data_IF_297904912469
#
_entry.id   IF_297904912469
#
_cell.length_a   1.000
_cell.length_b   1.000
_cell.length_c   1.000
_cell.angle_alpha   90.00
_cell.angle_beta   90.00
_cell.angle_gamma   90.00
#
_symmetry.space_group_name_H-M   'P 1'
#
loop_
_entity.id
_entity.type
_entity.pdbx_description
1 polymer ?
#
# COMPACT_ATOMS: atom_id res chain seq x y z
N UNK A 1 18.77 17.22 -7.57
CA UNK A 1 18.19 15.37 -6.48
C UNK A 1 17.32 15.56 -5.94
N UNK A 2 16.20 14.35 -6.04
CA UNK A 2 15.01 14.94 -5.28
C UNK A 2 15.26 14.24 -3.69
N UNK A 3 15.86 13.11 -3.85
CA UNK A 3 15.96 12.69 -2.54
C UNK A 3 16.76 12.96 -1.41
N UNK A 4 17.91 14.49 -1.66
CA UNK A 4 18.76 14.78 -1.05
C UNK A 4 18.21 15.18 0.38
N UNK A 5 17.50 15.83 0.21
CA UNK A 5 16.63 16.30 1.54
C UNK A 5 15.59 15.14 2.73
N UNK A 6 16.44 13.69 1.96
CA UNK A 6 15.12 13.39 2.76
C UNK A 6 13.72 12.94 2.34
N UNK A 7 13.01 11.68 2.52
CA UNK A 7 11.63 11.23 1.73
C UNK A 7 10.48 12.03 2.34
N UNK A 8 10.39 12.69 3.36
CA UNK A 8 9.28 13.14 3.74
C UNK A 8 9.52 14.84 4.11
N UNK A 9 8.61 15.65 4.15
CA UNK A 9 8.27 17.21 4.63
C UNK A 9 7.54 16.74 5.85
N UNK A 10 7.89 17.96 6.57
CA UNK A 10 6.90 18.64 8.01
C UNK A 10 6.00 19.00 7.47
N UNK A 11 4.59 18.04 8.10
CA UNK A 11 2.94 19.02 7.83
C UNK A 11 2.38 17.57 7.47
N UNK A 12 2.45 16.85 6.24
CA UNK A 12 1.81 15.78 5.95
C UNK A 12 1.65 14.57 6.80
N UNK A 13 0.32 13.64 5.87
CA UNK A 13 0.54 12.41 6.60
C UNK A 13 0.99 11.53 5.37
N UNK A 14 2.65 10.44 5.34
CA UNK A 14 2.73 9.55 4.38
C UNK A 14 2.22 8.08 4.37
N UNK A 15 1.33 8.23 3.48
CA UNK A 15 0.90 6.37 3.64
C UNK A 15 1.41 5.85 2.27
N UNK A 16 2.26 4.69 2.43
CA UNK A 16 2.55 3.66 1.33
C UNK A 16 1.84 2.55 1.34
N UNK A 17 1.47 1.96 0.26
CA UNK A 17 1.07 0.95 0.49
C UNK A 17 2.14 0.14 -0.82
N UNK A 18 2.22 -0.85 -0.57
CA UNK A 18 3.25 -1.82 -1.07
C UNK A 18 2.49 -2.92 -1.42
N UNK A 19 2.94 -3.76 -2.84
CA UNK A 19 3.14 -5.45 -2.61
C UNK A 19 4.22 -6.07 -2.88
N UNK A 20 4.51 -7.04 -1.83
CA UNK A 20 5.60 -8.13 -2.69
C UNK A 20 5.64 -8.60 -3.34
N UNK A 21 4.68 -9.00 -4.41
CA UNK A 21 4.56 -9.42 -6.20
C UNK A 21 4.94 -8.17 -6.82
N UNK A 22 5.53 -7.21 -6.28
CA UNK A 22 5.81 -5.78 -7.62
C UNK A 22 6.98 -6.61 -7.98
N UNK A 23 6.41 -6.64 -9.43
CA UNK A 23 8.14 -7.03 -10.27
C UNK A 23 8.65 -5.91 -11.25
N UNK A 24 8.15 -4.73 -10.79
CA UNK A 24 8.78 -3.45 -11.37
C UNK A 24 9.50 -2.80 -10.71
N UNK A 25 9.02 -2.34 -9.43
CA UNK A 25 10.06 -1.67 -8.20
C UNK A 25 10.36 -3.26 -7.58
N UNK A 26 11.66 -3.62 -7.27
CA UNK A 26 12.43 -4.62 -6.74
C UNK A 26 13.52 -3.91 -6.38
N UNK A 27 13.61 -4.40 -5.24
CA UNK A 27 13.01 -4.99 -3.94
C UNK A 27 11.26 -4.00 -3.89
N UNK A 28 10.31 -4.40 -3.52
CA UNK A 28 9.62 -4.00 -3.49
C UNK A 28 9.27 -2.37 -2.25
N UNK A 29 10.24 -2.64 -1.50
CA UNK A 29 10.49 -2.11 -0.33
C UNK A 29 11.47 -0.76 -0.65
N UNK A 30 11.67 -0.62 -2.07
CA UNK A 30 12.42 0.41 -2.41
C UNK A 30 11.97 1.71 -2.71
N UNK A 31 10.21 1.51 -2.87
CA UNK A 31 8.75 2.75 -3.10
C UNK A 31 8.55 3.25 -1.43
N UNK A 32 9.32 2.64 -0.15
CA UNK A 32 9.14 2.72 1.15
C UNK A 32 9.18 3.85 1.63
N UNK A 33 9.00 4.78 2.23
CA UNK A 33 9.43 6.20 2.32
C UNK A 33 9.71 6.12 3.98
N UNK A 34 10.86 6.96 4.55
CA UNK A 34 11.35 7.40 5.54
C UNK A 34 11.29 8.13 6.29
N UNK A 35 10.72 8.52 7.63
CA UNK A 35 10.06 9.93 7.50
C UNK A 35 9.47 9.73 8.81
N UNK A 36 9.22 10.90 9.81
CA UNK A 36 8.51 11.69 11.02
C UNK A 36 7.12 11.01 9.86
N UNK A 37 6.02 10.79 10.77
CA UNK A 37 3.90 10.54 10.55
C UNK A 37 4.47 9.77 8.95
N UNK A 38 5.30 8.87 8.95
CA UNK A 38 4.88 7.61 7.67
C UNK A 38 4.54 6.64 8.26
N UNK A 39 3.78 6.00 7.18
CA UNK A 39 2.78 4.73 7.58
C UNK A 39 3.22 3.43 5.91
N UNK A 40 4.36 2.81 6.51
CA UNK A 40 4.69 1.73 5.08
C UNK A 40 3.36 0.56 5.20
N UNK A 41 3.06 0.27 4.53
CA UNK A 41 2.33 -0.86 4.55
C UNK A 41 2.48 -2.27 2.99
N UNK A 42 2.34 -3.93 4.08
CA UNK A 42 2.38 -4.23 2.42
C UNK A 42 1.31 -4.92 2.90
N UNK A 43 0.74 -5.10 1.36
CA UNK A 43 -1.05 -5.74 1.67
C UNK A 43 -0.84 -6.84 2.38
N UNK A 44 0.11 -7.76 1.98
CA UNK A 44 0.03 -9.36 2.57
C UNK A 44 0.15 -9.70 3.71
N UNK A 45 1.03 -8.33 4.86
CA UNK A 45 0.86 -8.63 5.94
C UNK A 45 -0.58 -8.65 6.65
N UNK A 46 -1.26 -7.94 5.63
CA UNK A 46 -2.76 -7.58 6.60
C UNK A 46 -3.55 -8.47 5.79
N UNK A 47 -3.49 -8.95 4.22
CA UNK A 47 -4.29 -9.81 3.64
C UNK A 47 -3.35 -11.09 2.82
N UNK A 48 -2.64 -12.25 3.55
CA UNK A 48 -2.41 -13.19 2.43
C UNK A 48 -2.28 -13.57 1.54
N UNK A 49 -3.93 -13.81 0.74
CA UNK A 49 -4.04 -14.56 -0.29
C UNK A 49 -4.55 -13.21 -1.39
N UNK A 50 -4.21 -12.30 -0.91
CA UNK A 50 -3.78 -10.43 -1.92
C UNK A 50 -2.54 -10.51 -2.81
N UNK A 51 -2.89 -11.40 -4.29
CA UNK A 51 -1.72 -11.53 -5.18
C UNK A 51 -1.14 -10.61 -5.95
N UNK A 52 -1.79 -9.12 -5.68
CA UNK A 52 -1.63 -8.17 -6.37
C UNK A 52 -0.38 -8.18 -6.76
N UNK A 53 -0.48 -7.38 -8.03
CA UNK A 53 1.24 -6.78 -8.66
C UNK A 53 1.28 -5.79 -9.28
N UNK A 54 2.08 -4.80 -9.28
CA UNK A 54 2.50 -3.78 -9.73
C UNK A 54 1.02 -3.18 -10.39
N UNK A 55 0.95 -3.95 -11.63
CA UNK A 55 -0.76 -2.48 -11.98
C UNK A 55 -2.02 -3.15 -11.58
N UNK A 56 -1.87 -4.51 -10.83
CA UNK A 56 -3.25 -4.92 -10.10
C UNK A 56 -3.82 -4.15 -9.18
N UNK A 57 -2.25 -3.37 -8.31
CA UNK A 57 -2.92 -3.15 -6.78
C UNK A 57 -3.79 -1.76 -7.03
N UNK A 58 -4.17 -1.30 -8.22
CA UNK A 58 -4.89 0.46 -8.52
C UNK A 58 -6.04 -0.17 -8.37
N UNK A 59 -6.32 -1.25 -9.07
CA UNK A 59 -8.06 -2.09 -8.40
C UNK A 59 -8.07 -3.28 -7.65
N UNK A 60 -7.10 -2.81 -6.54
CA UNK A 60 -7.39 -3.67 -5.38
C UNK A 60 -8.65 -3.18 -4.28
N UNK A 61 -9.26 -4.24 -3.79
CA UNK A 61 -9.85 -3.46 -2.70
C UNK A 61 -9.36 -3.36 -1.66
N UNK A 62 -8.59 -4.28 -1.59
CA UNK A 62 -7.84 -4.38 0.04
C UNK A 62 -7.10 -2.99 0.13
N UNK A 63 -6.85 -2.72 -0.96
CA UNK A 63 -5.51 -1.55 -0.93
C UNK A 63 -6.45 -0.21 -0.79
N UNK A 64 -7.53 -0.20 -1.71
CA UNK A 64 -8.52 0.54 -1.48
C UNK A 64 -9.31 1.05 0.13
N UNK A 65 -9.18 0.06 0.51
CA UNK A 65 -9.91 0.25 2.21
C UNK A 65 -8.45 0.58 3.10
N UNK A 66 -7.31 0.46 2.78
CA UNK A 66 -6.33 1.22 3.39
C UNK A 66 -5.86 2.45 3.11
N UNK A 67 -6.80 3.04 1.89
CA UNK A 67 -6.61 4.68 1.24
C UNK A 67 -7.60 5.20 1.81
N UNK A 68 -8.71 4.24 1.84
CA UNK A 68 -10.01 4.71 2.59
C UNK A 68 -9.56 5.05 4.17
N UNK A 69 -8.98 4.14 5.08
CA UNK A 69 -8.60 4.41 6.18
C UNK A 69 -8.08 5.53 6.53
N UNK A 70 -6.83 5.66 5.54
CA UNK A 70 -5.90 6.75 5.81
C UNK A 70 -6.31 8.30 5.73
N UNK A 71 -7.27 8.43 4.41
CA UNK A 71 -8.12 9.74 4.72
C UNK A 71 -9.11 9.87 5.05
N UNK A 72 -9.49 8.94 6.03
CA UNK A 72 -10.79 9.01 6.74
C UNK A 72 -10.39 9.24 8.18
N UNK A 73 -10.79 7.64 9.16
CA UNK A 73 -11.31 8.09 10.63
C UNK A 73 -9.55 7.76 10.74
N UNK A 74 -8.60 7.98 10.09
CA UNK A 74 -6.81 7.23 10.70
C UNK A 74 -7.04 6.04 11.47
N UNK A 75 -7.50 5.01 11.69
CA UNK A 75 -7.78 3.77 12.75
C UNK A 75 -6.54 3.52 12.78
N UNK A 76 -5.66 3.14 13.87
CA UNK A 76 -4.53 2.33 14.48
C UNK A 76 -4.74 1.00 14.04
N UNK A 77 -6.47 0.69 14.42
CA UNK A 77 -6.55 -0.56 14.65
C UNK A 77 -7.24 -1.23 13.45
N UNK A 78 -7.18 -0.80 12.31
CA UNK A 78 -7.91 -0.87 11.39
C UNK A 78 -7.50 -1.82 10.55
N UNK A 79 -8.25 -2.98 10.35
CA UNK A 79 -8.03 -4.07 9.56
C UNK A 79 -9.15 -4.63 8.09
N UNK A 80 -8.02 -4.24 7.13
CA UNK A 80 -8.97 -4.51 5.56
C UNK A 80 -10.02 -6.03 5.97
N UNK A 81 -11.32 -6.06 5.43
CA UNK A 81 -12.09 -7.46 4.47
C UNK A 81 -11.25 -7.67 3.90
N UNK A 82 -10.39 -8.92 3.87
CA UNK A 82 -9.92 -9.72 2.79
C UNK A 82 -10.77 -10.51 1.83
N UNK A 83 -10.23 -10.56 0.06
CA UNK A 83 -10.34 -10.97 -0.59
C UNK A 83 -9.54 -11.69 -1.43
N UNK A 84 -10.03 -12.07 -2.51
CA UNK A 84 -8.70 -13.28 -2.94
C UNK A 84 -8.20 -12.06 -4.14
N UNK A 85 -7.38 -11.45 -4.41
CA UNK A 85 -7.15 -10.65 -5.85
C UNK A 85 -5.86 -11.35 -6.47
N UNK A 86 -6.07 -11.50 -7.91
CA UNK A 86 -5.37 -12.57 -8.52
C UNK A 86 -4.26 -11.31 -9.40
N UNK A 87 -3.44 -11.94 -9.60
CA UNK A 87 -2.27 -11.26 -10.71
C UNK A 87 -2.93 -10.41 -12.09
N UNK A 88 -2.44 -9.64 -12.28
CA UNK A 88 -2.99 -8.71 -13.55
C UNK A 88 -4.92 -8.41 -13.74
N UNK A 89 -5.66 -9.24 -13.23
CA UNK A 89 -7.02 -8.96 -13.66
C UNK A 89 -7.45 -8.41 -12.23
N UNK A 90 -7.05 -8.18 -11.00
CA UNK A 90 -7.04 -7.19 -9.94
C UNK A 90 -8.53 -7.81 -8.88
N UNK A 91 -8.86 -7.38 -8.11
CA UNK A 91 -10.03 -7.84 -7.52
C UNK A 91 -11.04 -8.52 -8.49
N UNK A 92 -11.69 -10.03 -7.94
CA UNK A 92 -12.61 -10.92 -8.25
C UNK A 92 -13.96 -10.99 -8.04
N UNK A 93 -14.53 -8.86 -7.46
CA UNK A 93 -15.63 -8.96 -6.59
C UNK A 93 -16.31 -7.29 -7.30
N UNK A 94 -17.36 -7.29 -7.51
CA UNK A 94 -18.44 -5.97 -7.10
C UNK A 94 -18.73 -6.07 -6.20
#
# INVERSE_FOLDING_TARGET
NLNAGGDTVAGPKYVVIESKYDGIITPYTNAFLSGPNTQNITLQDQCSTDYSEHISIIYDPVALQDVMNALGPDSPTFKPTCSVVLPLIGGITE
#
